data_IF_621671334841
#
_entry.id   IF_621671334841
#
_cell.length_a   1.000
_cell.length_b   1.000
_cell.length_c   1.000
_cell.angle_alpha   90.00
_cell.angle_beta   90.00
_cell.angle_gamma   90.00
#
_symmetry.space_group_name_H-M   'P 1'
#
loop_
_entity.id
_entity.type
_entity.pdbx_description
1 polymer ?
#
# COMPACT_ATOMS: atom_id res chain seq x y z
N UNK A 1 -8.10 21.43 -18.84
CA UNK A 1 -7.55 20.52 -18.91
C UNK A 1 -6.93 19.84 -17.74
N UNK A 2 -7.80 19.86 -16.78
CA UNK A 2 -7.42 19.51 -15.06
C UNK A 2 -7.52 18.08 -15.14
N UNK A 3 -8.32 17.23 -16.11
CA UNK A 3 -8.47 16.08 -16.29
C UNK A 3 -7.17 15.10 -15.70
N UNK A 4 -6.20 15.12 -16.23
CA UNK A 4 -4.49 14.68 -15.93
C UNK A 4 -4.19 14.77 -14.20
N UNK A 5 -4.93 16.06 -13.79
CA UNK A 5 -4.46 16.08 -12.50
C UNK A 5 -5.24 15.00 -11.62
N UNK A 6 -6.89 15.11 -12.01
CA UNK A 6 -7.98 14.25 -11.57
C UNK A 6 -7.18 12.47 -11.63
N UNK A 7 -6.98 12.42 -12.82
CA UNK A 7 -6.76 10.96 -13.19
C UNK A 7 -5.37 10.58 -12.30
N UNK A 8 -4.55 11.31 -12.52
CA UNK A 8 -3.57 11.15 -11.62
C UNK A 8 -3.47 10.79 -10.14
N UNK A 9 -4.37 11.40 -9.45
CA UNK A 9 -4.87 11.57 -8.06
C UNK A 9 -5.74 10.19 -7.71
N UNK A 10 -6.57 9.84 -8.93
CA UNK A 10 -7.46 8.49 -9.06
C UNK A 10 -6.31 7.29 -8.77
N UNK A 11 -5.43 7.50 -10.03
CA UNK A 11 -4.21 6.40 -9.80
C UNK A 11 -3.30 6.50 -8.62
N UNK A 12 -2.84 7.40 -8.24
CA UNK A 12 -2.53 7.22 -6.85
C UNK A 12 -2.95 6.61 -5.63
N UNK A 13 -4.73 7.26 -5.65
CA UNK A 13 -4.98 6.35 -4.78
C UNK A 13 -5.52 4.85 -4.87
N UNK A 14 -5.71 4.40 -5.85
CA UNK A 14 -6.21 2.68 -6.13
C UNK A 14 -4.39 2.65 -5.73
N UNK A 15 -3.10 2.74 -6.03
CA UNK A 15 -2.51 2.30 -6.39
C UNK A 15 -1.78 1.99 -4.26
N UNK A 16 -2.07 3.51 -3.69
CA UNK A 16 -2.01 3.24 -2.35
C UNK A 16 -2.42 2.30 -1.77
N UNK A 17 -4.23 2.31 -2.23
CA UNK A 17 -5.08 1.12 -1.56
C UNK A 17 -4.42 -0.22 -1.57
N UNK A 18 -4.10 -0.55 -3.23
CA UNK A 18 -3.59 -1.89 -3.64
C UNK A 18 -2.11 -1.94 -2.89
N UNK A 19 -1.35 -1.03 -2.49
CA UNK A 19 -0.10 -1.10 -1.67
C UNK A 19 -0.83 -1.36 -0.50
N UNK A 20 -1.85 -0.29 0.35
CA UNK A 20 -2.05 -0.96 1.73
C UNK A 20 -3.00 -2.28 2.35
N UNK A 21 -3.53 -2.43 1.29
CA UNK A 21 -4.54 -3.74 1.61
C UNK A 21 -4.24 -5.44 0.69
N UNK A 22 -3.56 -5.09 -0.43
CA UNK A 22 -2.85 -6.34 -1.17
C UNK A 22 -1.76 -6.18 -0.64
N UNK A 23 -0.89 -5.66 -0.60
CA UNK A 23 0.82 -5.53 0.04
C UNK A 23 0.86 -5.43 1.06
N UNK A 24 -0.21 -5.79 2.20
CA UNK A 24 0.46 -4.92 3.60
C UNK A 24 1.32 -6.13 3.98
N UNK A 25 2.27 -5.03 3.95
CA UNK A 25 3.79 -5.09 4.08
C UNK A 25 4.27 -5.96 4.72
N UNK A 26 4.02 -7.25 4.94
CA UNK A 26 4.59 -8.80 5.44
C UNK A 26 6.20 -7.85 4.99
N UNK A 27 7.10 -7.40 5.71
CA UNK A 27 8.33 -7.39 6.01
C UNK A 27 8.40 -8.66 6.89
N UNK A 28 7.31 -10.41 6.83
CA UNK A 28 8.14 -11.42 6.98
C UNK A 28 8.99 -12.03 6.16
N UNK A 29 9.97 -11.35 7.18
CA UNK A 29 11.77 -12.03 6.39
C UNK A 29 12.44 -12.22 8.04
N UNK A 30 11.71 -12.27 9.05
CA UNK A 30 12.64 -12.33 10.36
C UNK A 30 11.05 -11.79 11.82
N UNK A 31 11.10 -13.03 12.42
CA UNK A 31 10.39 -12.81 13.89
C UNK A 31 8.98 -12.40 13.36
N UNK A 32 7.90 -13.38 13.87
CA UNK A 32 6.68 -13.02 13.82
C UNK A 32 6.58 -13.28 15.43
N UNK A 33 6.18 -12.51 16.09
CA UNK A 33 6.51 -11.28 17.57
C UNK A 33 5.16 -12.29 18.56
N UNK A 34 4.11 -12.86 18.22
CA UNK A 34 3.41 -13.58 18.80
C UNK A 34 3.87 -13.74 20.38
N UNK A 35 5.20 -13.95 20.52
CA UNK A 35 5.99 -14.64 21.42
C UNK A 35 7.46 -14.24 21.47
N UNK A 36 8.43 -13.47 22.39
CA UNK A 36 8.96 -12.92 22.71
C UNK A 36 10.44 -12.94 21.35
N UNK A 37 10.12 -11.83 20.68
CA UNK A 37 11.22 -11.40 20.08
C UNK A 37 11.05 -9.63 19.63
#
# INVERSE_FOLDING_TARGET
MQEIIAYTLVVLAVVFLVRKYVFPSKKGNGCDSGCGC
#
